data_IF_580613923260
#
_entry.id   IF_580613923260
#
_cell.length_a   1.000
_cell.length_b   1.000
_cell.length_c   1.000
_cell.angle_alpha   90.00
_cell.angle_beta   90.00
_cell.angle_gamma   90.00
#
_symmetry.space_group_name_H-M   'P 1'
#
loop_
_entity.id
_entity.type
_entity.pdbx_description
1 polymer ?
#
# COMPACT_ATOMS: atom_id res chain seq x y z
N UNK A 1 -26.36 14.65 20.85
CA UNK A 1 -25.42 15.46 21.79
C UNK A 1 -24.59 15.19 21.95
N UNK A 2 -24.15 13.69 22.33
CA UNK A 2 -23.46 12.54 22.69
C UNK A 2 -22.28 12.64 20.92
N UNK A 3 -22.63 12.07 20.15
CA UNK A 3 -22.69 11.52 18.92
C UNK A 3 -22.09 12.96 17.86
N UNK A 4 -22.73 14.15 18.20
CA UNK A 4 -22.50 14.88 17.37
C UNK A 4 -21.05 15.89 18.15
N UNK A 5 -20.84 15.66 19.25
CA UNK A 5 -19.43 16.35 19.27
C UNK A 5 -18.30 15.41 19.49
N UNK A 6 -18.34 13.76 19.01
CA UNK A 6 -17.63 13.05 19.23
C UNK A 6 -17.16 13.15 17.45
N UNK A 7 -18.36 13.53 16.39
CA UNK A 7 -18.22 13.87 14.74
C UNK A 7 -17.13 15.30 15.00
N UNK A 8 -17.39 16.30 15.61
CA UNK A 8 -17.01 17.04 15.33
C UNK A 8 -15.11 17.07 16.01
N UNK A 9 -15.15 16.44 17.11
CA UNK A 9 -14.01 16.03 17.29
C UNK A 9 -12.84 14.85 16.62
N UNK A 10 -13.71 14.22 15.77
CA UNK A 10 -13.01 13.32 14.79
C UNK A 10 -12.86 14.35 13.27
N UNK A 11 -13.85 15.08 13.16
CA UNK A 11 -13.04 16.34 11.62
C UNK A 11 -11.89 17.02 12.64
N UNK A 12 -12.10 17.45 13.93
CA UNK A 12 -10.83 18.53 13.63
C UNK A 12 -9.71 17.44 14.39
N UNK A 13 -9.56 16.13 14.31
CA UNK A 13 -8.18 15.37 14.37
C UNK A 13 -8.00 15.27 12.74
N UNK A 14 -8.88 15.05 12.14
CA UNK A 14 -8.69 14.99 10.62
C UNK A 14 -8.11 16.21 10.06
N UNK A 15 -8.38 17.43 10.64
CA UNK A 15 -8.11 18.31 9.63
C UNK A 15 -6.34 18.76 10.47
N UNK A 16 -6.45 18.17 11.45
CA UNK A 16 -4.92 18.45 12.28
C UNK A 16 -4.07 16.68 12.13
N UNK A 17 -4.39 16.20 10.90
CA UNK A 17 -3.56 15.53 10.57
C UNK A 17 -3.20 14.23 11.35
N UNK A 18 -3.77 14.26 12.75
CA UNK A 18 -3.41 13.56 13.99
C UNK A 18 -4.12 12.61 13.86
N UNK A 19 -5.06 11.86 13.06
CA UNK A 19 -6.11 10.99 12.89
C UNK A 19 -5.60 9.90 12.06
N UNK A 20 -5.55 8.50 12.66
CA UNK A 20 -5.36 7.36 11.81
C UNK A 20 -6.40 6.46 11.61
N UNK A 21 -6.61 5.57 11.01
CA UNK A 21 -7.97 4.67 10.32
C UNK A 21 -7.05 2.55 10.78
N UNK A 22 -7.64 2.18 11.56
CA UNK A 22 -7.52 0.99 11.57
C UNK A 22 -9.12 0.49 11.13
N UNK A 23 -8.59 -0.83 9.97
CA UNK A 23 -9.53 -1.37 8.95
C UNK A 23 -9.47 -2.41 8.94
N UNK A 24 -10.76 -3.35 9.36
CA UNK A 24 -10.69 -4.74 9.42
C UNK A 24 -11.38 -5.51 7.84
N UNK A 25 -11.62 -6.67 8.50
CA UNK A 25 -12.47 -7.32 7.00
C UNK A 25 -13.82 -7.46 7.63
N UNK A 26 -14.74 -6.49 8.22
CA UNK A 26 -15.77 -6.44 8.32
C UNK A 26 -16.03 -4.97 7.27
N UNK A 27 -15.14 -3.87 6.75
CA UNK A 27 -15.17 -3.20 6.01
C UNK A 27 -15.53 -3.71 4.64
N UNK A 28 -14.59 -4.98 4.20
CA UNK A 28 -14.84 -4.95 3.34
C UNK A 28 -15.49 -5.56 2.38
N UNK A 29 -16.33 -5.79 3.39
CA UNK A 29 -17.81 -6.76 3.10
C UNK A 29 -18.83 -5.57 3.14
N UNK A 30 -18.17 -4.73 2.99
CA UNK A 30 -19.45 -3.63 2.56
C UNK A 30 -19.28 -3.11 0.91
N UNK A 31 -18.09 -4.11 -0.02
CA UNK A 31 -18.53 -3.69 -0.98
C UNK A 31 -18.67 -5.48 -1.58
N UNK A 32 -19.03 -6.47 -1.07
CA UNK A 32 -19.30 -7.36 -0.95
C UNK A 32 -19.30 -8.41 0.18
N UNK A 33 -20.51 -9.65 -0.05
CA UNK A 33 -20.66 -10.34 1.21
C UNK A 33 -19.58 -11.76 0.63
N UNK A 34 -18.80 -11.70 -0.36
CA UNK A 34 -17.94 -12.30 -0.69
C UNK A 34 -16.57 -12.46 -0.07
N UNK A 35 -16.20 -11.12 0.64
CA UNK A 35 -14.92 -11.16 1.50
C UNK A 35 -15.28 -11.31 2.64
N UNK A 36 -14.44 -12.27 3.63
CA UNK A 36 -14.59 -13.12 4.56
C UNK A 36 -14.07 -12.53 5.68
N UNK A 37 -14.17 -12.75 6.57
CA UNK A 37 -13.30 -13.10 8.16
C UNK A 37 -12.84 -13.99 7.96
N UNK A 38 -12.01 -13.77 9.47
CA UNK A 38 -11.11 -15.76 10.22
C UNK A 38 -12.12 -16.52 9.84
N UNK A 39 -13.48 -16.18 10.07
CA UNK A 39 -14.17 -17.71 10.82
C UNK A 39 -14.31 -18.27 9.14
N UNK A 40 -15.28 -16.97 8.12
CA UNK A 40 -15.54 -17.59 6.89
C UNK A 40 -14.22 -18.38 6.26
N UNK A 41 -13.30 -17.58 6.69
CA UNK A 41 -11.89 -18.02 5.77
C UNK A 41 -11.66 -19.38 6.42
N UNK A 42 -11.62 -19.80 7.57
CA UNK A 42 -10.92 -21.14 7.84
C UNK A 42 -12.20 -22.44 8.32
N UNK A 43 -13.59 -21.91 8.03
CA UNK A 43 -14.34 -22.62 7.97
C UNK A 43 -14.51 -23.77 7.27
N UNK A 44 -13.79 -23.87 5.59
CA UNK A 44 -13.57 -25.13 5.00
C UNK A 44 -12.22 -25.89 5.51
N UNK A 45 -11.18 -24.91 5.97
CA UNK A 45 -9.95 -26.07 6.47
C UNK A 45 -10.56 -27.05 7.57
N UNK A 46 -11.75 -26.39 8.55
CA UNK A 46 -12.16 -27.30 9.37
C UNK A 46 -13.11 -28.59 8.84
N UNK A 47 -13.72 -28.52 7.59
CA UNK A 47 -14.51 -29.35 6.95
C UNK A 47 -13.69 -30.29 6.48
N UNK A 48 -12.44 -29.92 5.79
CA UNK A 48 -11.12 -30.85 5.03
C UNK A 48 -10.42 -31.53 6.31
N UNK A 49 -10.22 -30.75 7.75
CA UNK A 49 -9.56 -31.50 8.49
C UNK A 49 -9.99 -32.66 9.36
N UNK A 50 -11.66 -31.94 9.72
CA UNK A 50 -12.19 -33.28 10.52
C UNK A 50 -13.25 -33.68 10.15
N UNK A 51 -13.56 -33.48 8.62
CA UNK A 51 -14.96 -34.29 8.51
C UNK A 51 -16.66 -33.86 8.80
N UNK A 52 -16.36 -32.54 9.06
CA UNK A 52 -17.50 -31.73 9.55
C UNK A 52 -18.38 -30.71 8.47
N UNK A 53 -19.09 -31.25 8.55
CA UNK A 53 -19.78 -30.44 7.65
C UNK A 53 -21.36 -29.26 8.45
N UNK A 54 -21.61 -29.78 9.56
CA UNK A 54 -22.61 -28.89 10.26
C UNK A 54 -21.73 -27.62 11.18
N UNK A 55 -22.88 -26.64 10.68
CA UNK A 55 -22.15 -25.60 10.79
C UNK A 55 -22.54 -24.97 12.57
N UNK A 56 -23.14 -25.85 13.87
CA UNK A 56 -22.98 -25.61 15.17
C UNK A 56 -21.07 -26.32 15.41
N UNK A 57 -21.47 -27.88 14.70
CA UNK A 57 -19.76 -28.49 14.63
C UNK A 57 -18.56 -27.31 14.47
N UNK A 58 -18.69 -26.83 13.53
CA UNK A 58 -17.34 -25.87 12.59
C UNK A 58 -17.39 -25.12 13.44
N UNK A 59 -18.75 -24.24 14.16
CA UNK A 59 -18.38 -23.19 15.29
C UNK A 59 -17.94 -23.78 16.62
N UNK A 60 -18.20 -24.75 17.74
CA UNK A 60 -17.92 -25.58 18.38
C UNK A 60 -16.44 -25.86 18.14
N UNK A 61 -15.92 -26.01 17.23
CA UNK A 61 -14.33 -26.58 17.30
C UNK A 61 -13.53 -25.38 16.87
N UNK A 62 -14.24 -24.38 16.35
CA UNK A 62 -13.59 -22.94 16.64
C UNK A 62 -13.45 -22.64 17.92
N UNK A 63 -14.63 -22.49 18.46
CA UNK A 63 -14.56 -21.89 20.21
C UNK A 63 -13.30 -22.92 21.04
N UNK A 64 -13.10 -24.57 20.69
CA UNK A 64 -12.07 -25.38 21.22
C UNK A 64 -10.64 -24.83 20.84
N UNK A 65 -10.26 -24.78 19.77
CA UNK A 65 -8.93 -24.59 19.05
C UNK A 65 -8.62 -22.81 19.11
N UNK A 66 -9.76 -22.68 18.71
CA UNK A 66 -9.46 -20.91 18.42
C UNK A 66 -8.79 -20.96 16.57
N UNK A 67 -8.88 -19.98 15.91
CA UNK A 67 -8.54 -19.67 14.69
C UNK A 67 -6.81 -19.83 14.67
N UNK A 68 -6.32 -19.60 15.50
CA UNK A 68 -4.67 -19.54 15.76
C UNK A 68 -4.29 -21.01 15.57
N UNK A 69 -5.35 -21.71 16.17
CA UNK A 69 -4.99 -22.97 16.40
C UNK A 69 -5.09 -24.19 15.12
N UNK A 70 -5.89 -23.44 14.55
CA UNK A 70 -6.91 -24.11 13.57
C UNK A 70 -6.11 -24.09 12.14
N UNK A 71 -5.56 -22.69 11.81
CA UNK A 71 -4.66 -22.67 10.99
C UNK A 71 -2.86 -23.07 11.48
N UNK A 72 -2.77 -23.94 12.69
CA UNK A 72 -1.67 -24.09 13.19
C UNK A 72 -1.33 -25.43 12.86
N UNK A 73 -2.76 -26.35 13.38
CA UNK A 73 -3.21 -27.94 12.83
C UNK A 73 -2.98 -27.79 11.47
N UNK A 74 -3.64 -27.27 10.81
CA UNK A 74 -3.72 -27.36 9.26
C UNK A 74 -2.03 -27.38 8.71
N UNK A 75 -1.34 -26.59 8.83
CA UNK A 75 0.32 -26.08 8.91
C UNK A 75 0.71 -27.72 9.11
N UNK A 76 0.90 -27.99 10.28
CA UNK A 76 1.14 -29.04 11.05
C UNK A 76 0.88 -30.40 10.34
N UNK A 77 -0.03 -30.36 9.92
CA UNK A 77 -1.23 -31.92 8.52
C UNK A 77 -0.33 -32.23 7.36
N UNK A 78 -0.09 -30.38 6.60
CA UNK A 78 0.37 -30.49 4.97
C UNK A 78 1.81 -30.45 5.63
N UNK A 79 2.24 -30.34 6.61
CA UNK A 79 3.80 -30.30 6.80
C UNK A 79 4.67 -29.62 6.33
N UNK A 80 4.17 -28.24 6.02
CA UNK A 80 4.84 -27.03 5.85
C UNK A 80 4.24 -25.93 5.87
N UNK A 81 4.55 -24.59 6.06
CA UNK A 81 3.75 -23.39 5.97
C UNK A 81 3.46 -22.72 4.92
N UNK A 82 4.57 -22.82 3.47
CA UNK A 82 3.29 -22.30 2.51
C UNK A 82 1.89 -23.47 2.20
N UNK A 83 1.65 -24.34 2.50
CA UNK A 83 0.38 -24.84 2.76
C UNK A 83 -1.13 -23.97 3.05
N UNK A 84 -0.88 -23.20 4.23
CA UNK A 84 -1.61 -21.98 4.67
C UNK A 84 -1.18 -20.86 3.64
N UNK A 85 -0.05 -20.04 3.11
CA UNK A 85 -0.11 -19.33 2.56
C UNK A 85 -1.00 -19.17 1.08
N UNK A 86 -0.55 -20.45 0.24
CA UNK A 86 -1.40 -20.88 -0.78
C UNK A 86 -3.13 -20.75 -0.66
N UNK A 87 -3.23 -21.35 0.60
CA UNK A 87 -4.85 -21.96 0.50
C UNK A 87 -5.50 -20.01 1.32
N UNK A 88 -4.75 -19.29 2.13
CA UNK A 88 -5.07 -17.76 1.82
C UNK A 88 -5.43 -16.65 0.49
N UNK A 89 -4.07 -17.37 -0.07
CA UNK A 89 -4.30 -16.99 -1.73
C UNK A 89 -5.34 -17.14 -2.59
N UNK A 90 -5.26 -18.74 -2.80
CA UNK A 90 -6.84 -19.34 -3.34
C UNK A 90 -8.30 -18.77 -2.66
N UNK A 91 -7.96 -18.78 -1.84
CA UNK A 91 -9.92 -18.72 -0.79
C UNK A 91 -9.83 -17.08 -0.65
N UNK A 92 -8.89 -15.87 -0.96
CA UNK A 92 -9.27 -14.67 -0.30
C UNK A 92 -9.98 -14.15 -1.36
N UNK A 93 -11.07 -13.10 -1.54
CA UNK A 93 -11.37 -12.52 -2.96
C UNK A 93 -10.55 -11.16 -2.89
N UNK A 94 -10.48 -11.06 -4.20
CA UNK A 94 -9.63 -9.55 -4.33
C UNK A 94 -10.64 -8.91 -5.32
N UNK A 95 -10.60 -7.06 -5.29
CA UNK A 95 -11.14 -6.54 -6.42
C UNK A 95 -9.87 -6.65 -7.48
N UNK A 96 -10.29 -6.05 -8.92
CA UNK A 96 -9.49 -5.49 -10.06
C UNK A 96 -10.56 -4.43 -10.52
N UNK A 97 -10.06 -4.29 -11.43
CA UNK A 97 -10.40 -2.77 -12.51
C UNK A 97 -10.76 -3.18 -13.82
N UNK A 98 -11.63 -3.28 -14.13
CA UNK A 98 -12.20 -3.38 -15.69
C UNK A 98 -11.86 -2.14 -16.50
N UNK A 99 -10.80 -2.55 -17.34
CA UNK A 99 -10.14 -1.24 -18.32
C UNK A 99 -11.09 -0.63 -19.34
N UNK A 100 -12.06 -1.21 -19.60
CA UNK A 100 -13.38 -0.55 -20.55
C UNK A 100 -14.26 0.62 -20.82
N UNK A 101 -14.49 1.21 -19.56
CA UNK A 101 -15.27 2.80 -18.71
C UNK A 101 -14.69 3.55 -18.75
N UNK A 102 -15.26 4.98 -19.23
CA UNK A 102 -14.57 6.06 -18.81
C UNK A 102 -14.19 6.33 -16.89
N UNK A 103 -15.17 5.47 -16.55
CA UNK A 103 -15.20 5.43 -15.17
C UNK A 103 -14.74 4.31 -14.66
N UNK A 104 -13.78 4.11 -13.57
CA UNK A 104 -13.07 2.68 -13.47
C UNK A 104 -14.11 1.58 -12.75
N UNK A 105 -15.00 0.57 -13.52
CA UNK A 105 -16.07 -0.43 -12.98
C UNK A 105 -14.74 -1.50 -11.77
N UNK A 106 -15.53 -1.23 -10.70
CA UNK A 106 -14.71 -2.40 -9.91
C UNK A 106 -15.35 -3.83 -9.90
N UNK A 107 -14.62 -4.66 -9.94
CA UNK A 107 -15.16 -5.98 -9.64
C UNK A 107 -14.61 -6.80 -8.58
N UNK A 108 -15.11 -8.19 -8.03
CA UNK A 108 -14.48 -8.88 -7.37
C UNK A 108 -14.35 -10.57 -7.97
N UNK A 109 -13.03 -10.42 -7.78
CA UNK A 109 -12.83 -11.89 -8.59
C UNK A 109 -11.64 -12.64 -7.33
N UNK A 110 -11.73 -13.88 -7.36
CA UNK A 110 -11.27 -14.97 -7.06
C UNK A 110 -10.34 -16.39 -7.60
N UNK A 111 -9.20 -16.12 -8.05
CA UNK A 111 -7.83 -16.63 -8.35
C UNK A 111 -8.40 -16.40 -9.59
N UNK A 112 -8.47 -14.64 -10.06
CA UNK A 112 -8.53 -14.22 -11.08
C UNK A 112 -9.70 -14.24 -12.20
N UNK A 113 -10.83 -14.70 -11.59
CA UNK A 113 -12.23 -15.37 -12.10
C UNK A 113 -13.09 -14.41 -11.76
N UNK A 114 -14.10 -13.59 -12.41
CA UNK A 114 -14.89 -12.54 -12.22
C UNK A 114 -16.02 -13.32 -11.50
N UNK A 115 -16.54 -12.57 -10.04
CA UNK A 115 -17.04 -13.17 -8.99
C UNK A 115 -18.48 -12.48 -9.47
N UNK A 116 -18.52 -11.14 -9.24
CA UNK A 116 -19.58 -10.12 -9.07
C UNK A 116 -18.94 -8.50 -9.13
N UNK A 117 -19.87 -7.45 -9.24
CA UNK A 117 -19.19 -5.81 -9.27
C UNK A 117 -19.36 -5.49 -8.09
N UNK A 118 -18.30 -4.71 -7.36
CA UNK A 118 -17.77 -4.54 -6.05
C UNK A 118 -18.53 -2.91 -5.57
N UNK A 119 -19.27 -2.61 -4.59
CA UNK A 119 -19.49 -1.59 -4.00
C UNK A 119 -18.92 -0.61 -3.67
N UNK A 120 -17.90 0.10 -4.32
CA UNK A 120 -16.76 0.95 -3.54
C UNK A 120 -17.04 1.88 -2.74
N UNK A 121 -18.20 2.50 -2.62
CA UNK A 121 -18.61 3.99 -1.78
C UNK A 121 -18.23 3.66 -0.67
N UNK A 122 -17.97 2.97 0.25
CA UNK A 122 -17.36 3.59 1.14
C UNK A 122 -15.80 3.37 1.50
N UNK A 123 -15.13 2.46 0.66
CA UNK A 123 -13.70 2.93 0.13
C UNK A 123 -13.21 4.42 -0.31
N UNK A 124 -14.25 4.79 -1.12
CA UNK A 124 -13.96 6.17 -1.70
C UNK A 124 -14.04 7.40 -0.82
N UNK A 125 -15.28 7.14 -0.04
CA UNK A 125 -15.64 7.71 1.12
C UNK A 125 -14.30 7.88 2.44
N UNK A 126 -13.68 7.04 2.57
CA UNK A 126 -12.42 6.37 3.31
C UNK A 126 -11.04 7.65 2.61
N UNK A 127 -11.25 7.21 1.30
CA UNK A 127 -9.71 7.82 0.65
C UNK A 127 -10.28 9.39 0.64
N UNK A 128 -11.41 10.10 0.95
CA UNK A 128 -11.75 11.29 0.07
C UNK A 128 -11.29 12.42 1.58
N UNK A 129 -11.18 10.99 3.20
CA UNK A 129 -11.23 12.48 4.36
C UNK A 129 -9.61 12.67 4.92
N UNK A 130 -8.97 12.47 3.60
CA UNK A 130 -7.33 13.11 3.26
C UNK A 130 -6.23 12.51 4.39
N UNK A 131 -6.82 11.06 4.77
CA UNK A 131 -6.36 10.43 6.21
C UNK A 131 -4.75 10.10 5.73
N UNK A 132 -3.86 10.38 7.00
CA UNK A 132 -2.06 10.28 6.52
C UNK A 132 -2.01 8.86 6.60
N UNK A 133 -2.45 7.59 7.39
CA UNK A 133 -1.91 6.14 8.03
C UNK A 133 -3.42 5.51 7.72
N UNK A 134 -3.40 4.21 7.44
CA UNK A 134 -4.51 3.56 7.32
C UNK A 134 -3.34 2.43 7.52
N UNK A 135 -4.10 1.64 8.80
CA UNK A 135 -3.42 0.22 9.23
C UNK A 135 -4.73 -1.05 9.11
N UNK A 136 -4.22 -1.85 8.87
CA UNK A 136 -5.12 -3.01 8.04
C UNK A 136 -4.60 -4.65 8.73
N UNK A 137 -5.28 -5.90 9.12
CA UNK A 137 -4.68 -6.92 9.64
C UNK A 137 -5.10 -7.59 8.14
N UNK A 138 -5.93 -7.06 7.06
CA UNK A 138 -6.93 -8.15 6.00
C UNK A 138 -5.58 -8.32 5.14
N UNK A 139 -5.92 -9.26 4.27
CA UNK A 139 -5.09 -9.83 3.56
C UNK A 139 -5.23 -9.68 1.97
N UNK A 140 -6.86 -9.01 1.89
CA UNK A 140 -7.28 -8.61 0.46
C UNK A 140 -6.68 -7.47 -0.05
N UNK A 141 -7.10 -7.03 -1.00
CA UNK A 141 -6.44 -6.08 -2.00
C UNK A 141 -7.32 -4.53 -2.12
N UNK A 142 -8.00 -4.45 -1.05
CA UNK A 142 -9.48 -3.56 -1.69
C UNK A 142 -8.82 -2.23 -1.07
N UNK A 143 -8.21 -1.86 0.05
CA UNK A 143 -7.32 -0.73 0.13
C UNK A 143 -6.45 -0.59 -0.88
N UNK A 144 -5.22 -1.35 -0.65
CA UNK A 144 -4.51 -0.99 -1.83
C UNK A 144 -4.97 -0.66 -3.67
N UNK A 145 -5.96 -1.24 -4.19
CA UNK A 145 -6.17 -1.00 -5.62
C UNK A 145 -6.94 0.14 -5.29
N UNK A 146 -8.05 0.44 -4.44
CA UNK A 146 -9.03 2.05 -4.08
C UNK A 146 -8.72 3.07 -3.86
N UNK A 147 -7.46 2.95 -3.39
CA UNK A 147 -6.59 3.87 -2.55
C UNK A 147 -5.36 4.71 -3.59
N UNK A 148 -5.41 3.64 -4.31
CA UNK A 148 -4.61 3.55 -5.53
C UNK A 148 -4.75 3.67 -6.93
N UNK A 149 -6.06 3.51 -6.85
CA UNK A 149 -6.70 3.47 -8.47
C UNK A 149 -6.40 4.53 -9.77
N UNK A 150 -6.22 3.55 -10.78
CA UNK A 150 -6.33 4.27 -12.10
C UNK A 150 -5.00 5.41 -12.37
N UNK A 151 -5.39 6.10 -11.49
CA UNK A 151 -3.84 7.59 -11.27
C UNK A 151 -2.58 7.37 -11.09
N UNK A 152 -2.88 6.14 -9.87
CA UNK A 152 -1.25 6.08 -9.09
C UNK A 152 -0.73 4.85 -10.36
N UNK A 153 -1.24 4.15 -10.72
CA UNK A 153 -0.69 3.19 -11.63
C UNK A 153 -0.36 3.94 -12.36
N UNK A 154 -1.16 4.19 -13.41
CA UNK A 154 -1.15 5.13 -14.80
C UNK A 154 0.40 6.06 -14.00
N UNK A 155 0.16 6.88 -13.26
CA UNK A 155 1.47 7.93 -12.90
C UNK A 155 2.76 7.33 -12.73
N UNK A 156 2.78 6.10 -11.89
CA UNK A 156 4.11 4.87 -11.56
C UNK A 156 4.51 4.88 -13.02
N UNK A 157 3.72 4.39 -13.64
CA UNK A 157 3.75 3.71 -15.07
C UNK A 157 4.72 4.67 -15.97
N UNK A 158 4.22 5.45 -16.00
CA UNK A 158 4.45 7.12 -16.66
C UNK A 158 5.91 7.63 -16.29
N UNK A 159 5.90 7.83 -14.91
CA UNK A 159 7.18 7.90 -13.86
C UNK A 159 8.49 6.75 -14.76
N UNK A 160 8.31 5.78 -14.70
CA UNK A 160 9.05 4.91 -15.04
C UNK A 160 9.21 4.94 -16.89
N UNK A 161 8.24 4.76 -17.05
CA UNK A 161 8.81 5.22 -18.58
C UNK A 161 9.64 6.57 -18.64
N UNK A 162 9.24 7.35 -18.39
CA UNK A 162 9.97 8.64 -18.22
C UNK A 162 11.59 8.44 -17.69
N UNK A 163 11.78 7.86 -16.81
CA UNK A 163 13.06 7.42 -16.11
C UNK A 163 13.68 6.44 -16.86
N UNK A 164 13.21 5.23 -17.88
CA UNK A 164 14.04 4.87 -19.05
C UNK A 164 14.53 5.08 -20.09
N UNK A 165 13.59 6.29 -20.40
CA UNK A 165 14.15 7.38 -21.23
C UNK A 165 14.85 8.14 -20.80
N UNK A 166 14.86 8.72 -20.25
CA UNK A 166 16.20 9.45 -19.24
C UNK A 166 17.29 8.94 -19.09
N UNK A 167 17.87 7.79 -18.55
CA UNK A 167 18.81 7.21 -18.44
C UNK A 167 19.26 6.79 -19.94
N UNK A 168 18.44 6.41 -20.92
CA UNK A 168 19.04 5.71 -22.32
C UNK A 168 19.23 7.48 -23.04
N UNK A 169 18.44 8.38 -22.49
CA UNK A 169 19.09 9.65 -23.52
C UNK A 169 20.41 10.33 -23.07
N UNK A 170 20.53 10.01 -21.44
CA UNK A 170 21.84 10.83 -20.76
C UNK A 170 22.88 9.83 -20.80
N UNK A 171 22.97 8.37 -21.41
CA UNK A 171 23.84 7.42 -22.01
C UNK A 171 23.99 7.99 -23.74
N UNK A 172 23.36 8.47 -24.06
CA UNK A 172 23.57 8.86 -25.69
C UNK A 172 24.20 10.12 -25.56
N UNK A 173 23.77 10.91 -24.75
CA UNK A 173 24.41 12.28 -24.43
C UNK A 173 25.54 12.41 -24.45
N UNK A 174 26.63 11.69 -23.48
CA UNK A 174 27.65 11.03 -23.19
C UNK A 174 28.50 10.79 -24.63
N UNK A 175 27.90 9.76 -25.28
CA UNK A 175 28.58 9.74 -26.89
C UNK A 175 28.25 11.31 -27.98
N UNK A 176 26.88 11.62 -27.57
CA UNK A 176 26.84 12.87 -28.82
C UNK A 176 28.16 14.07 -28.48
N UNK A 177 28.55 14.01 -27.47
CA UNK A 177 29.46 14.70 -26.60
C UNK A 177 30.81 14.61 -26.98
N UNK A 178 30.71 13.57 -27.22
CA UNK A 178 32.39 12.64 -27.82
C UNK A 178 32.43 12.92 -29.09
N UNK A 179 31.30 12.98 -29.86
CA UNK A 179 31.77 13.15 -31.64
C UNK A 179 31.71 15.14 -31.61
N UNK A 180 31.21 15.52 -30.24
CA UNK A 180 31.49 17.40 -30.52
C UNK A 180 32.87 17.45 -30.69
N UNK A 181 33.48 16.45 -29.57
CA UNK A 181 35.14 17.14 -29.14
C UNK A 181 35.90 16.80 -30.34
N UNK A 182 35.44 15.56 -31.15
CA UNK A 182 36.28 15.16 -32.16
C UNK A 182 36.29 15.84 -33.28
N UNK A 183 34.78 16.70 -33.44
CA UNK A 183 34.61 17.40 -34.50
C UNK A 183 35.03 18.73 -33.61
N UNK A 184 35.27 19.22 -32.81
CA UNK A 184 36.76 20.34 -32.29
C UNK A 184 37.76 20.50 -32.81
N UNK A 185 38.32 18.79 -32.32
CA UNK A 185 40.00 18.36 -32.42
C UNK A 185 40.36 18.34 -34.01
N UNK A 186 39.19 18.32 -34.90
CA UNK A 186 39.30 18.53 -36.51
C UNK A 186 39.70 19.52 -36.68
N UNK A 187 39.20 20.41 -36.53
CA UNK A 187 39.33 22.09 -36.62
C UNK A 187 40.32 22.97 -35.68
N UNK A 188 40.70 22.17 -35.11
CA UNK A 188 41.96 22.60 -33.87
C UNK A 188 43.01 21.70 -33.80
N UNK A 189 43.94 21.76 -34.74
CA UNK A 189 45.27 20.75 -34.72
C UNK A 189 45.44 20.52 -33.16
N UNK A 190 45.36 19.51 -33.00
CA UNK A 190 46.20 18.29 -31.63
C UNK A 190 45.86 18.64 -30.25
N UNK A 191 44.88 18.33 -29.41
CA UNK A 191 45.20 17.53 -28.21
C UNK A 191 44.47 16.25 -28.49
N UNK A 192 45.97 15.60 -27.99
CA UNK A 192 45.38 13.85 -27.79
C UNK A 192 44.72 14.16 -26.23
N UNK A 193 43.40 13.26 -25.98
CA UNK A 193 42.70 13.18 -25.40
C UNK A 193 42.72 11.57 -25.68
N UNK A 194 42.76 10.79 -24.65
CA UNK A 194 42.39 9.24 -24.44
C UNK A 194 40.82 8.71 -24.26
N UNK A 195 39.74 9.29 -25.63
CA UNK A 195 38.95 8.38 -26.04
C UNK A 195 38.71 7.14 -25.87
N UNK A 196 37.62 6.50 -25.10
CA UNK A 196 37.54 5.13 -25.56
C UNK A 196 37.54 4.73 -27.17
N UNK A 197 38.33 3.11 -27.11
CA UNK A 197 38.53 3.14 -28.46
C UNK A 197 37.48 2.77 -29.59
N UNK A 198 36.16 2.57 -28.82
CA UNK A 198 35.05 2.89 -29.87
C UNK A 198 34.64 4.29 -30.75
N UNK A 199 35.05 5.26 -30.62
CA UNK A 199 34.55 6.29 -30.86
C UNK A 199 35.73 6.66 -32.50
N UNK A 200 37.24 5.96 -32.57
CA UNK A 200 37.60 6.58 -33.61
C UNK A 200 37.29 6.80 -35.03
N UNK A 201 36.50 6.39 -35.63
CA UNK A 201 35.75 6.03 -37.01
C UNK A 201 34.80 6.67 -37.53
N UNK A 202 34.89 7.43 -38.35
CA UNK A 202 33.51 7.70 -39.63
C UNK A 202 32.44 8.47 -39.23
N UNK A 203 32.21 9.24 -40.32
CA UNK A 203 30.92 9.95 -40.30
C UNK A 203 29.78 8.80 -40.65
N UNK A 204 29.83 7.83 -41.02
CA UNK A 204 28.80 6.73 -41.21
C UNK A 204 28.55 6.34 -39.92
N UNK A 205 29.33 6.17 -39.20
CA UNK A 205 29.06 5.55 -37.45
C UNK A 205 28.01 6.80 -36.68
N UNK A 206 28.47 7.97 -36.99
CA UNK A 206 27.57 9.11 -36.63
C UNK A 206 26.38 8.92 -37.18
N UNK A 207 25.92 8.84 -38.56
CA UNK A 207 24.19 9.02 -39.42
C UNK A 207 24.11 7.73 -38.95
N UNK A 208 24.95 6.53 -38.86
CA UNK A 208 23.74 5.09 -38.25
C UNK A 208 23.44 5.62 -36.47
N UNK A 209 24.03 6.37 -35.75
CA UNK A 209 24.15 6.68 -34.33
C UNK A 209 22.59 7.38 -34.57
N UNK A 210 22.97 8.73 -34.87
CA UNK A 210 21.27 9.62 -34.91
C UNK A 210 20.56 8.36 -35.45
N UNK A 211 20.68 8.02 -36.53
CA UNK A 211 19.42 7.36 -37.42
C UNK A 211 18.74 6.08 -36.48
N UNK A 212 19.45 5.64 -35.37
CA UNK A 212 19.10 4.92 -34.37
C UNK A 212 18.18 5.76 -33.31
N UNK A 213 18.66 6.51 -32.64
CA UNK A 213 18.35 7.32 -32.09
C UNK A 213 16.58 8.13 -32.44
N UNK A 214 16.68 8.70 -33.49
CA UNK A 214 15.55 8.85 -34.36
C UNK A 214 14.28 8.05 -34.23
N UNK A 215 15.08 6.63 -35.13
CA UNK A 215 14.21 5.80 -34.85
C UNK A 215 13.23 4.85 -33.30
N UNK A 216 14.52 5.22 -32.25
CA UNK A 216 13.79 5.01 -31.02
C UNK A 216 13.10 6.01 -30.26
N UNK A 217 13.45 7.40 -30.80
CA UNK A 217 12.72 9.10 -30.71
C UNK A 217 12.42 9.62 -31.14
N UNK A 218 11.31 9.43 -32.26
CA UNK A 218 10.99 9.97 -33.72
C UNK A 218 11.07 11.39 -33.08
N UNK A 219 10.30 12.25 -31.97
CA UNK A 219 10.10 13.23 -31.58
C UNK A 219 11.19 13.92 -31.26
N UNK A 220 12.47 13.25 -31.05
CA UNK A 220 13.92 14.20 -31.35
C UNK A 220 14.36 15.03 -32.41
N UNK A 221 13.09 14.45 -33.85
CA UNK A 221 14.47 14.61 -34.85
C UNK A 221 15.22 15.09 -35.13
N UNK A 222 16.38 14.63 -35.12
CA UNK A 222 17.92 14.81 -34.83
C UNK A 222 18.63 14.66 -36.33
N UNK A 223 18.94 15.78 -36.73
CA UNK A 223 19.55 16.25 -37.85
C UNK A 223 20.61 15.13 -38.29
N UNK A 224 20.10 14.30 -39.40
CA UNK A 224 21.14 13.19 -40.29
C UNK A 224 21.93 13.05 -40.85
N UNK A 225 21.98 14.05 -41.61
CA UNK A 225 22.76 14.36 -42.72
C UNK A 225 23.96 15.06 -42.79
N UNK A 226 24.38 15.63 -41.71
CA UNK A 226 26.25 16.38 -41.74
C UNK A 226 26.14 16.31 -40.16
N UNK A 227 27.51 15.94 -39.82
CA UNK A 227 28.19 16.23 -38.90
C UNK A 227 28.18 17.70 -38.43
N UNK A 228 28.24 18.52 -38.99
CA UNK A 228 27.75 20.17 -38.77
C UNK A 228 26.60 20.77 -37.92
N UNK A 229 25.88 19.86 -37.98
CA UNK A 229 24.66 19.80 -37.08
C UNK A 229 24.79 19.46 -35.65
N UNK A 230 26.20 18.50 -35.55
CA UNK A 230 26.16 17.75 -33.93
C UNK A 230 25.78 18.74 -32.79
N UNK A 231 26.18 20.17 -32.98
CA UNK A 231 26.01 20.84 -31.93
C UNK A 231 24.16 21.05 -31.88
N UNK A 232 23.53 21.22 -32.48
CA UNK A 232 22.28 21.42 -32.52
C UNK A 232 21.33 20.42 -32.13
N UNK A 233 21.56 18.79 -32.59
CA UNK A 233 21.72 17.86 -31.81
C UNK A 233 21.75 17.52 -30.32
N UNK A 234 23.36 17.99 -29.89
CA UNK A 234 23.29 18.23 -28.73
C UNK A 234 22.42 18.90 -27.56
N UNK A 235 22.20 19.88 -28.10
CA UNK A 235 20.94 21.07 -27.81
C UNK A 235 19.58 20.20 -27.69
N UNK A 236 19.33 19.84 -28.78
CA UNK A 236 17.81 19.03 -29.15
C UNK A 236 17.74 17.88 -28.10
N UNK A 237 18.94 17.31 -27.64
CA UNK A 237 18.94 15.85 -26.45
C UNK A 237 18.94 16.84 -25.34
N UNK A 238 20.00 17.79 -24.90
CA UNK A 238 19.85 18.07 -23.70
C UNK A 238 18.51 18.83 -23.04
N UNK A 239 17.74 19.54 -23.87
CA UNK A 239 16.79 20.46 -23.60
C UNK A 239 15.43 18.93 -23.63
N UNK A 240 15.68 18.26 -24.23
CA UNK A 240 14.57 16.97 -24.08
C UNK A 240 14.87 15.74 -22.83
N UNK A 241 16.18 15.91 -21.92
CA UNK A 241 16.64 15.55 -20.69
C UNK A 241 16.47 16.71 -19.68
N UNK A 242 16.19 17.86 -19.87
CA UNK A 242 15.62 18.84 -19.23
C UNK A 242 14.26 18.88 -18.73
N UNK A 243 13.72 18.90 -20.53
CA UNK A 243 12.18 18.77 -20.06
C UNK A 243 11.39 17.31 -19.47
N UNK A 244 12.16 16.08 -19.32
CA UNK A 244 11.88 15.02 -18.97
C UNK A 244 12.13 14.91 -17.45
N UNK A 245 13.24 15.43 -17.00
CA UNK A 245 13.61 15.73 -15.40
C UNK A 245 12.66 16.55 -14.95
N UNK A 246 12.31 17.64 -15.23
CA UNK A 246 10.95 18.37 -15.33
C UNK A 246 9.66 17.80 -14.92
N UNK A 247 9.46 17.30 -15.88
CA UNK A 247 8.45 16.18 -16.07
C UNK A 247 7.87 15.22 -14.70
N UNK A 248 9.09 14.65 -14.83
CA UNK A 248 9.13 13.70 -13.72
C UNK A 248 9.21 14.25 -12.01
N UNK A 249 9.84 15.31 -12.32
CA UNK A 249 9.10 16.05 -10.94
C UNK A 249 7.93 16.71 -10.73
N UNK A 250 7.44 17.06 -11.52
CA UNK A 250 6.03 17.64 -12.00
C UNK A 250 5.40 16.38 -11.35
N UNK A 251 5.32 15.00 -12.11
CA UNK A 251 4.55 13.58 -11.13
C UNK A 251 4.93 13.21 -10.22
N UNK A 252 6.22 13.35 -9.55
CA UNK A 252 6.38 12.88 -8.29
C UNK A 252 5.94 13.58 -7.66
N UNK A 253 5.57 15.02 -7.62
CA UNK A 253 4.45 15.70 -6.70
C UNK A 253 3.58 15.42 -6.58
N UNK A 254 2.95 14.84 -7.72
CA UNK A 254 1.41 14.13 -7.63
C UNK A 254 1.49 12.94 -6.96
N UNK A 255 2.75 12.02 -7.01
CA UNK A 255 2.89 10.87 -6.31
C UNK A 255 2.73 10.92 -4.71
N UNK A 256 2.43 12.38 -4.21
CA UNK A 256 2.35 12.60 -2.85
C UNK A 256 1.18 12.08 -2.20
N UNK A 257 -0.02 11.94 -3.77
CA UNK A 257 -1.49 12.05 -3.42
C UNK A 257 -1.57 10.08 -3.43
N UNK A 258 -0.80 9.67 -3.51
CA UNK A 258 -1.13 8.04 -3.36
C UNK A 258 -0.73 7.38 -2.34
N UNK A 259 -1.87 6.50 -1.90
CA UNK A 259 -0.77 5.80 -0.78
C UNK A 259 0.23 4.89 -1.03
N UNK A 260 0.99 4.41 0.14
CA UNK A 260 2.33 3.96 -0.12
C UNK A 260 2.13 2.81 0.59
N UNK A 261 1.84 1.50 -0.07
CA UNK A 261 1.68 0.27 0.20
C UNK A 261 3.11 0.04 1.38
N UNK A 262 2.95 -0.64 2.66
CA UNK A 262 3.72 -0.64 3.58
C UNK A 262 3.55 -2.21 4.15
N UNK A 263 4.50 -3.64 3.76
CA UNK A 263 3.74 -4.84 3.91
C UNK A 263 5.01 -5.42 4.37
N UNK A 264 6.29 -5.14 4.91
CA UNK A 264 7.21 -4.99 5.41
C UNK A 264 7.75 -4.37 6.08
N UNK A 265 8.50 -4.89 7.22
CA UNK A 265 9.29 -4.05 7.79
C UNK A 265 10.37 -3.14 7.32
N UNK A 266 11.48 -3.53 6.05
CA UNK A 266 11.90 -2.82 5.42
C UNK A 266 11.51 -1.28 4.88
N UNK A 267 9.81 -1.67 4.71
CA UNK A 267 9.63 -0.14 3.91
C UNK A 267 8.83 0.76 4.99
N UNK A 268 9.64 0.44 5.52
CA UNK A 268 8.87 1.72 6.61
C UNK A 268 9.87 2.73 6.54
N UNK A 269 10.90 2.78 5.92
CA UNK A 269 11.88 3.92 5.49
C UNK A 269 11.13 4.70 4.60
N UNK A 270 10.19 3.90 3.52
CA UNK A 270 9.28 4.77 2.30
C UNK A 270 8.16 5.46 3.56
N UNK A 271 7.69 5.90 4.41
CA UNK A 271 6.98 6.17 5.31
C UNK A 271 7.05 7.94 5.52
N UNK A 272 8.32 8.26 5.20
CA UNK A 272 8.75 9.87 5.65
C UNK A 272 7.29 10.88 4.65
N UNK A 273 6.74 11.32 5.34
CA UNK A 273 5.78 12.35 4.94
C UNK A 273 4.72 12.07 3.90
N UNK A 274 4.86 10.81 3.48
CA UNK A 274 4.12 10.07 2.67
C UNK A 274 2.76 9.48 3.52
N UNK A 275 1.62 9.46 2.41
CA UNK A 275 0.44 8.80 3.17
C UNK A 275 0.88 7.12 2.72
N UNK A 276 0.01 6.25 3.81
CA UNK A 276 0.37 4.98 3.97
C UNK A 276 -0.29 3.74 4.09
N UNK A 277 -0.92 2.69 3.44
CA UNK A 277 -1.52 1.78 3.91
C UNK A 277 -0.73 0.29 4.53
N UNK A 278 -1.09 0.71 5.91
CA UNK A 278 -0.21 -0.72 6.33
C UNK A 278 -0.54 -2.02 6.84
N UNK A 279 -0.52 -2.98 5.98
CA UNK A 279 -0.59 -4.09 6.06
C UNK A 279 -0.01 -4.93 6.91
N UNK A 280 -0.43 -5.37 7.97
CA UNK A 280 0.49 -6.23 9.68
C UNK A 280 0.04 -7.25 9.22
N UNK A 281 -0.10 -7.85 8.71
CA UNK A 281 -0.48 -9.92 8.37
C UNK A 281 -0.11 -10.22 6.92
N UNK A 282 0.56 -8.91 6.03
CA UNK A 282 0.78 -9.77 5.20
C UNK A 282 -0.19 -9.17 4.06
N UNK A 283 0.11 -9.22 2.72
CA UNK A 283 -1.32 -8.72 1.76
C UNK A 283 -1.05 -9.88 0.01
N UNK A 284 -2.45 -9.99 -0.17
CA UNK A 284 -2.41 -10.60 -1.47
C UNK A 284 -2.09 -9.17 -2.66
N UNK A 285 -1.12 -10.05 -3.59
CA UNK A 285 -0.46 -9.19 -4.88
C UNK A 285 -1.04 -10.12 -5.95
N UNK A 286 -2.16 -9.15 -6.98
CA UNK A 286 -2.40 -9.75 -8.26
C UNK A 286 -1.12 -9.89 -9.03
N UNK A 287 -0.12 -8.57 -8.56
CA UNK A 287 0.44 -8.59 -9.58
C UNK A 287 2.00 -8.60 -9.02
N UNK A 288 3.09 -9.82 -9.45
CA UNK A 288 4.07 -9.05 -9.11
C UNK A 288 5.16 -8.18 -9.53
N UNK A 289 4.56 -7.80 -10.76
CA UNK A 289 4.82 -6.81 -11.15
C UNK A 289 4.78 -5.14 -10.58
N UNK A 290 3.67 -5.23 -9.81
CA UNK A 290 3.36 -3.76 -9.22
C UNK A 290 4.26 -3.16 -8.81
N UNK A 291 4.45 -1.80 -9.34
CA UNK A 291 5.32 -0.75 -9.08
C UNK A 291 6.02 -0.73 -7.65
N UNK A 292 5.22 -1.25 -6.40
CA UNK A 292 5.19 -1.24 -5.34
C UNK A 292 6.88 -2.28 -4.75
N UNK A 293 7.55 -2.55 -5.76
CA UNK A 293 8.42 -3.94 -6.13
C UNK A 293 9.47 -3.94 -5.22
N UNK A 294 9.25 -4.79 -4.35
CA UNK A 294 10.23 -6.01 -3.55
C UNK A 294 9.97 -6.92 -4.70
N UNK A 295 10.77 -7.02 -5.60
CA UNK A 295 11.59 -8.01 -6.39
C UNK A 295 12.19 -8.93 -5.47
N UNK A 296 11.80 -10.20 -4.96
CA UNK A 296 12.50 -11.35 -4.09
C UNK A 296 11.69 -12.06 -3.62
N UNK A 297 10.95 -11.73 -2.23
CA UNK A 297 9.64 -12.48 -1.71
C UNK A 297 8.55 -13.08 -2.39
N UNK A 298 8.90 -13.93 -3.03
CA UNK A 298 7.87 -15.06 -3.65
C UNK A 298 6.71 -15.38 -2.40
N UNK A 299 7.09 -15.49 -1.23
CA UNK A 299 6.24 -15.97 -0.38
C UNK A 299 5.49 -14.59 0.51
N UNK A 300 4.98 -13.86 0.72
CA UNK A 300 4.45 -12.95 1.74
C UNK A 300 3.93 -13.95 2.58
N UNK A 301 4.80 -14.16 3.99
CA UNK A 301 4.27 -14.98 4.84
C UNK A 301 3.05 -14.43 5.58
N UNK A 302 1.83 -14.97 5.46
CA UNK A 302 1.01 -14.19 6.23
C UNK A 302 0.85 -14.70 7.23
N UNK A 303 0.06 -13.87 8.47
CA UNK A 303 0.62 -13.63 10.07
C UNK A 303 -1.11 -14.69 10.68
N UNK A 304 -0.97 -15.70 10.65
CA UNK A 304 -2.28 -16.50 10.56
C UNK A 304 -2.27 -17.74 11.29
N UNK A 305 -0.90 -18.41 11.78
CA UNK A 305 -0.54 -19.50 12.78
C UNK A 305 -0.15 -18.83 14.09
N UNK A 306 -0.76 -19.25 15.54
CA UNK A 306 0.08 -19.51 16.80
C UNK A 306 1.51 -19.48 17.15
N UNK A 307 2.09 -20.07 15.97
CA UNK A 307 3.88 -19.55 15.34
C UNK A 307 3.70 -18.67 15.16
N UNK A 308 3.12 -18.35 13.60
CA UNK A 308 3.33 -16.95 13.53
C UNK A 308 3.21 -15.97 14.60
N UNK A 309 2.44 -15.47 15.29
CA UNK A 309 1.95 -14.67 16.38
C UNK A 309 2.84 -14.94 17.22
N UNK A 310 3.63 -16.04 17.92
CA UNK A 310 4.70 -15.90 18.58
C UNK A 310 5.89 -15.46 18.29
N UNK A 311 6.40 -15.15 16.80
CA UNK A 311 7.40 -14.78 16.16
C UNK A 311 7.37 -13.84 15.98
N UNK A 312 6.22 -13.07 15.72
CA UNK A 312 5.91 -11.60 15.05
C UNK A 312 6.65 -10.79 15.66
N UNK A 313 6.56 -10.42 17.07
CA UNK A 313 7.00 -9.39 18.16
C UNK A 313 8.70 -9.51 17.82
N UNK A 314 9.46 -10.58 16.58
CA UNK A 314 11.00 -10.93 16.97
C UNK A 314 11.05 -10.35 15.50
N UNK A 315 10.15 -11.16 14.53
CA UNK A 315 10.31 -11.02 12.88
C UNK A 315 10.01 -9.61 12.38
N UNK A 316 8.93 -9.27 13.15
CA UNK A 316 8.35 -8.16 13.09
C UNK A 316 8.29 -6.88 13.57
N UNK A 317 9.57 -6.53 14.75
CA UNK A 317 9.44 -6.05 15.24
C UNK A 317 10.10 -4.62 14.92
N UNK A 318 10.36 -4.01 13.96
CA UNK A 318 10.17 -2.55 13.31
C UNK A 318 8.47 -2.21 13.40
N UNK A 319 7.72 -3.26 12.73
CA UNK A 319 6.58 -2.79 12.72
C UNK A 319 5.72 -2.73 14.30
N UNK A 320 6.21 -3.47 15.21
CA UNK A 320 5.47 -3.24 16.62
C UNK A 320 5.66 -2.25 17.12
N UNK A 321 7.15 -2.12 17.15
CA UNK A 321 7.47 -0.64 17.81
C UNK A 321 7.06 0.51 16.91
N UNK A 322 6.73 0.78 15.41
CA UNK A 322 6.11 1.40 14.92
C UNK A 322 4.85 1.56 15.39
N UNK A 323 4.26 0.78 15.09
CA UNK A 323 2.45 0.32 15.45
C UNK A 323 2.55 0.76 17.11
N UNK A 324 3.41 0.40 18.09
CA UNK A 324 3.17 1.58 19.73
C UNK A 324 3.74 2.38 19.34
N UNK A 325 4.14 3.27 19.02
CA UNK A 325 4.20 4.36 18.91
C UNK A 325 3.22 5.46 18.37
N UNK A 326 3.16 4.78 17.36
CA UNK A 326 1.41 5.02 16.56
C UNK A 326 0.43 5.25 17.47
N UNK A 327 0.43 4.36 18.24
CA UNK A 327 -0.78 4.17 19.07
C UNK A 327 -0.84 4.78 20.09
N UNK A 328 0.53 5.12 20.79
CA UNK A 328 0.80 6.17 21.96
C UNK A 328 0.69 7.41 21.05
N UNK A 329 1.26 8.04 20.51
CA UNK A 329 1.18 9.59 19.59
C UNK A 329 -0.29 10.04 19.11
N UNK A 330 -0.80 8.97 18.27
CA UNK A 330 -2.07 9.53 17.81
C UNK A 330 -3.42 9.24 17.86
N UNK A 331 -4.72 9.36 17.24
CA UNK A 331 -5.88 8.99 17.37
C UNK A 331 -6.18 8.26 16.71
N UNK A 332 -6.81 7.23 16.90
CA UNK A 332 -7.35 6.05 15.79
C UNK A 332 -8.74 6.19 16.15
N UNK A 333 -9.27 5.97 14.07
CA UNK A 333 -10.61 5.45 14.18
C UNK A 333 -10.81 3.79 13.33
N UNK A 334 -11.44 3.21 14.06
CA UNK A 334 -11.22 1.59 14.15
C UNK A 334 -12.96 1.40 13.78
N UNK A 335 -12.48 1.25 12.13
CA UNK A 335 -13.91 0.40 11.48
C UNK A 335 -13.78 -0.81 10.81
N UNK A 336 -14.77 -1.94 11.22
CA UNK A 336 -14.95 -3.25 10.57
C UNK A 336 -13.83 -4.04 11.15
N UNK A 337 -13.33 -3.68 12.33
CA UNK A 337 -12.09 -4.51 13.06
C UNK A 337 -12.63 -4.90 14.23
N UNK A 338 -12.84 -6.44 14.34
CA UNK A 338 -13.63 -7.16 16.13
C UNK A 338 -12.17 -6.70 17.32
N UNK A 339 -11.61 -6.17 16.70
CA UNK A 339 -10.36 -5.71 17.99
C UNK A 339 -9.66 -7.26 18.99
N UNK A 340 -10.32 -8.40 18.52
CA UNK A 340 -9.61 -9.46 18.83
C UNK A 340 -8.74 -9.87 18.32
N UNK A 341 -7.71 -9.24 17.81
CA UNK A 341 -6.54 -9.46 17.03
C UNK A 341 -5.42 -9.82 18.68
N UNK A 342 -4.55 -10.80 18.60
CA UNK A 342 -3.87 -11.15 19.52
C UNK A 342 -2.27 -10.06 19.84
N UNK A 343 -1.93 -9.31 18.43
CA UNK A 343 -1.13 -8.48 18.65
C UNK A 343 -1.36 -7.09 18.59
N UNK A 344 -2.39 -6.91 18.29
CA UNK A 344 -3.41 -5.17 18.58
C UNK A 344 -4.17 -5.62 19.88
N UNK A 345 -4.30 -6.65 20.84
CA UNK A 345 -4.78 -6.54 22.13
C UNK A 345 -3.37 -6.31 23.32
N UNK A 346 -2.22 -7.07 22.90
CA UNK A 346 -0.91 -7.03 23.37
C UNK A 346 -0.25 -5.43 23.14
N UNK A 347 -0.65 -4.90 21.90
CA UNK A 347 -0.41 -3.64 21.72
C UNK A 347 -0.84 -2.48 22.53
N UNK A 348 -2.64 -2.82 23.00
CA UNK A 348 -3.13 -1.87 23.26
C UNK A 348 -2.53 -1.50 25.09
N UNK A 349 -2.49 -3.30 25.53
CA UNK A 349 -2.11 -3.64 26.61
C UNK A 349 -1.20 -2.61 27.07
N UNK A 350 0.28 -2.59 26.13
CA UNK A 350 1.31 -1.90 26.92
C UNK A 350 1.17 -0.53 26.96
N UNK A 351 0.25 0.05 25.60
CA UNK A 351 -0.37 1.82 25.57
C UNK A 351 -0.99 2.04 26.80
N UNK A 352 -1.83 1.10 27.46
CA UNK A 352 -2.64 1.44 28.56
C UNK A 352 -1.92 1.88 29.71
N UNK A 353 -0.83 0.40 29.99
CA UNK A 353 0.07 0.55 30.96
C UNK A 353 1.09 1.78 31.15
N UNK A 354 1.49 2.00 29.51
CA UNK A 354 2.64 3.80 29.55
C UNK A 354 1.41 4.91 29.76
N UNK A 355 0.81 4.81 29.33
CA UNK A 355 -0.38 5.76 30.20
C UNK A 355 -0.58 6.18 31.36
N UNK A 356 -1.22 5.17 32.15
CA UNK A 356 -1.82 4.83 33.13
C UNK A 356 -0.56 4.95 34.02
N UNK A 357 0.88 4.65 33.89
CA UNK A 357 2.08 5.39 35.07
C UNK A 357 2.52 6.66 34.58
N UNK A 358 2.24 6.97 33.25
CA UNK A 358 2.41 8.38 32.88
C UNK A 358 1.15 9.60 33.97
N UNK A 359 -0.06 9.36 34.37
CA UNK A 359 -1.07 9.96 34.70
C UNK A 359 -0.64 9.71 36.21
N UNK A 360 0.02 8.96 36.48
CA UNK A 360 0.39 9.03 38.15
C UNK A 360 1.62 10.09 38.57
N UNK A 361 2.60 9.77 37.62
CA UNK A 361 3.51 11.16 37.76
C UNK A 361 2.68 12.42 37.37
N UNK A 362 1.93 12.86 36.57
CA UNK A 362 1.35 13.80 35.99
C UNK A 362 -0.14 13.89 36.28
N UNK A 363 -0.73 14.19 37.12
CA UNK A 363 -2.20 14.80 38.07
C UNK A 363 -2.59 15.66 37.25
N UNK A 364 -1.88 16.53 36.45
CA UNK A 364 -2.42 17.95 35.66
C UNK A 364 -2.64 17.19 34.12
N UNK A 365 -2.11 16.51 33.90
CA UNK A 365 -2.26 15.41 32.00
C UNK A 365 -3.90 14.95 32.40
N UNK A 366 -4.65 14.45 33.54
CA UNK A 366 -5.51 13.86 33.60
C UNK A 366 -6.63 14.46 32.75
N UNK A 367 -6.70 15.50 33.19
CA UNK A 367 -7.89 16.29 32.81
C UNK A 367 -8.38 16.62 31.08
N UNK A 368 -6.67 16.79 30.57
CA UNK A 368 -6.72 17.00 28.63
C UNK A 368 -6.54 15.57 27.79
N UNK A 369 -6.40 14.27 28.68
CA UNK A 369 -6.51 12.75 27.83
C UNK A 369 -7.78 12.42 27.20
N UNK A 370 -8.07 13.60 26.54
CA UNK A 370 -9.74 12.88 25.86
C UNK A 370 -9.60 11.80 24.86
N UNK A 371 -10.39 11.34 24.91
CA UNK A 371 -10.42 9.58 24.10
C UNK A 371 -10.12 9.27 22.53
N UNK A 372 -9.02 8.99 22.31
CA UNK A 372 -7.80 9.32 21.29
C UNK A 372 -8.56 7.72 20.38
N UNK A 373 -9.07 6.77 21.04
CA UNK A 373 -9.91 6.13 19.94
C UNK A 373 -11.27 6.09 19.74
N UNK A 374 -11.61 5.67 18.77
CA UNK A 374 -13.03 5.96 18.23
C UNK A 374 -13.29 4.56 17.65
N UNK A 375 -14.23 3.50 17.44
CA UNK A 375 -14.77 2.74 17.30
C UNK A 375 -16.31 2.68 16.93
N UNK A 376 -16.13 2.55 15.15
CA UNK A 376 -17.23 3.01 14.73
C UNK A 376 -17.63 1.07 14.31
N UNK A 377 -19.06 0.78 15.18
CA UNK A 377 -19.53 -0.05 15.01
C UNK A 377 -21.35 -0.54 14.38
N UNK A 378 -21.23 -0.96 13.74
CA UNK A 378 -22.61 -1.43 12.73
C UNK A 378 -23.41 -1.58 14.29
N UNK A 379 -25.14 -1.35 14.15
CA UNK A 379 -26.11 -1.33 15.05
C UNK A 379 -26.28 -2.95 15.44
N UNK A 380 -26.16 -3.53 14.72
CA UNK A 380 -26.77 -5.09 14.07
C UNK A 380 -25.55 -5.95 15.22
N UNK A 381 -24.63 -6.09 16.02
CA UNK A 381 -24.13 -7.09 16.34
C UNK A 381 -23.40 -6.06 18.05
N UNK A 382 -24.18 -6.22 18.94
CA UNK A 382 -23.22 -5.57 20.04
C UNK A 382 -22.08 -6.10 20.19
N UNK A 383 -21.19 -5.39 20.72
CA UNK A 383 -20.25 -5.57 21.30
C UNK A 383 -19.98 -6.10 22.58
N UNK A 384 -19.02 -7.05 23.10
CA UNK A 384 -19.06 -7.78 24.23
C UNK A 384 -18.28 -7.18 25.67
N UNK A 385 -18.82 -7.72 26.91
CA UNK A 385 -18.27 -6.76 28.15
C UNK A 385 -17.09 -6.95 27.97
N UNK A 386 -15.97 -7.23 27.56
CA UNK A 386 -14.62 -6.83 27.78
C UNK A 386 -14.14 -6.16 26.18
N UNK A 387 -14.74 -6.24 25.75
CA UNK A 387 -14.59 -5.10 24.31
C UNK A 387 -14.75 -3.89 24.95
N UNK A 388 -16.09 -3.53 25.88
CA UNK A 388 -16.15 -2.31 26.67
C UNK A 388 -14.99 -1.69 27.60
N UNK A 389 -14.07 -2.88 27.83
CA UNK A 389 -13.34 -2.65 29.09
C UNK A 389 -11.74 -1.97 28.43
N UNK A 390 -11.82 -1.66 26.98
CA UNK A 390 -10.73 -0.77 26.74
C UNK A 390 -11.29 0.52 27.21
N UNK A 391 -11.65 0.54 28.20
CA UNK A 391 -11.55 1.81 29.03
C UNK A 391 -11.55 3.32 28.76
N UNK A 392 -11.40 3.03 27.61
CA UNK A 392 -11.09 4.98 26.60
C UNK A 392 -11.59 4.85 25.28
N UNK A 393 -12.37 3.91 24.61
CA UNK A 393 -12.85 3.17 23.91
C UNK A 393 -14.33 4.25 23.46
N UNK A 394 -14.66 5.25 22.38
CA UNK A 394 -15.87 6.20 22.35
C UNK A 394 -16.13 4.99 21.31
N UNK A 395 -17.32 4.54 21.27
CA UNK A 395 -18.19 3.69 20.86
C UNK A 395 -19.40 4.41 19.88
N UNK A 396 -19.02 4.34 18.36
CA UNK A 396 -20.29 5.19 17.78
C UNK A 396 -21.02 4.04 16.94
N UNK A 397 -22.09 3.70 17.42
CA UNK A 397 -23.18 2.86 16.71
C UNK A 397 -23.60 3.02 15.59
N UNK A 398 -23.70 2.87 14.41
CA UNK A 398 -23.88 3.51 13.18
C UNK A 398 -25.04 2.47 12.64
N UNK A 399 -25.91 2.83 11.62
CA UNK A 399 -26.32 2.00 11.06
C UNK A 399 -25.73 1.34 9.75
N UNK A 400 -24.87 2.64 9.16
CA UNK A 400 -24.23 2.13 7.55
C UNK A 400 -23.26 2.93 7.94
N UNK A 401 -22.03 2.37 7.67
CA UNK A 401 -20.15 3.14 7.68
C UNK A 401 -20.23 3.92 6.04
N UNK A 402 -20.97 3.95 5.03
CA UNK A 402 -21.38 4.95 4.19
C UNK A 402 -22.33 5.97 4.82
N UNK A 403 -23.03 6.13 5.99
CA UNK A 403 -23.34 7.21 6.03
C UNK A 403 -22.76 7.73 7.33
N UNK A 404 -21.95 6.91 7.99
CA UNK A 404 -21.38 7.93 9.05
C UNK A 404 -19.97 8.51 8.21
N UNK A 405 -19.39 7.90 7.05
CA UNK A 405 -18.37 8.63 6.38
C UNK A 405 -18.46 9.83 5.32
N UNK A 406 -19.84 9.60 5.46
CA UNK A 406 -20.62 10.55 4.32
C UNK A 406 -20.73 11.85 5.57
N UNK A 407 -20.76 12.00 6.95
CA UNK A 407 -21.76 12.96 7.52
C UNK A 407 -20.01 13.26 8.34
N UNK A 408 -19.11 12.32 8.61
CA UNK A 408 -17.69 13.28 8.22
C UNK A 408 -16.93 14.00 7.17
N UNK A 409 -16.93 13.70 6.22
CA UNK A 409 -17.02 14.31 4.71
C UNK A 409 -17.50 15.60 4.50
N UNK A 410 -18.58 15.40 4.78
CA UNK A 410 -19.68 16.67 4.09
C UNK A 410 -19.10 17.83 5.57
N UNK A 411 -18.43 18.87 4.93
CA UNK A 411 -18.25 19.85 5.58
C UNK A 411 -18.72 21.02 6.52
#
# INVERSE_FOLDING_TARGET
MQTEQQIIRIKHLLNNKSLSFIIGAGFSKNMSNKFFDWGDLLKPIITEMYHIDDEKEIEHKIEEIGYLGIAQEYVRRKGFHEAIDVYIEQHTPTISIKENSDEPEYIVTLNNEFIESADVTCHRLLFNLDVKHIYTFNYDNCLDIIGNTGKAQKLLSEIRNLQNKLEFLELNEEKLSGYLYISIEDNMKAVKVNLPTAIQNDNGDYNHFIKTLNCNYPELNLFTDNISHIKDNCHIVQNEIARIKAQILLLQKHRESVYQLISSSEMLSLTDGKRSIFKLHGSIRLDKSAPYGFDGDRHCNYIITSEDYKEYPIKHEPFVNYMKISLLKGAFCIIGFSCDDPNFLSWMSWVKEVVDKNIEIRKELSQKNSARFFYIHSADKPLSEEKRLLKKIIILNVSSYSIYLKVIVTK
#
